data_IF_493572696926
#
_entry.id   IF_493572696926
#
_cell.length_a   1.000
_cell.length_b   1.000
_cell.length_c   1.000
_cell.angle_alpha   90.00
_cell.angle_beta   90.00
_cell.angle_gamma   90.00
#
_symmetry.space_group_name_H-M   'P 1'
#
loop_
_entity.id
_entity.type
_entity.pdbx_description
1 polymer ?
#
# COMPACT_ATOMS: atom_id res chain seq x y z
N UNK A 1 2.77 5.33 20.94
CA UNK A 1 2.41 6.19 19.41
C UNK A 1 4.31 5.95 18.91
N UNK A 2 4.00 5.46 17.43
CA UNK A 2 5.42 5.33 16.86
C UNK A 2 5.11 6.84 15.75
N UNK A 3 6.58 7.44 15.47
CA UNK A 3 6.32 8.09 14.44
C UNK A 3 5.69 9.00 14.06
N UNK A 4 4.99 7.73 13.13
CA UNK A 4 3.89 8.16 11.83
C UNK A 4 2.38 8.17 12.79
N UNK A 5 2.16 7.55 13.55
CA UNK A 5 1.00 7.94 14.12
C UNK A 5 1.16 9.34 15.31
N UNK A 6 2.45 9.70 15.72
CA UNK A 6 2.69 11.17 16.02
C UNK A 6 2.02 12.29 14.93
N UNK A 7 3.03 11.79 13.75
CA UNK A 7 2.68 12.61 12.65
C UNK A 7 1.10 12.86 11.93
N UNK A 8 0.34 11.97 12.32
CA UNK A 8 -0.97 11.45 12.00
C UNK A 8 -1.90 12.37 12.51
N UNK A 9 -1.40 12.55 14.20
CA UNK A 9 -1.90 13.38 15.07
C UNK A 9 -1.81 14.82 14.86
N UNK A 10 -0.37 15.47 14.75
CA UNK A 10 -0.34 16.57 14.55
C UNK A 10 -1.00 17.35 13.21
N UNK A 11 -0.74 16.60 12.32
CA UNK A 11 -1.15 17.03 10.72
C UNK A 11 -1.90 16.63 10.22
N UNK A 12 -2.76 15.28 10.15
CA UNK A 12 -3.85 14.89 9.82
C UNK A 12 -5.14 15.73 9.80
N UNK A 13 -6.14 15.55 8.69
CA UNK A 13 -7.05 15.89 9.26
C UNK A 13 -8.15 15.05 8.95
N UNK A 14 -8.85 15.49 10.29
CA UNK A 14 -10.08 14.16 10.19
C UNK A 14 -11.73 14.75 9.39
N UNK A 15 -11.80 14.68 8.23
CA UNK A 15 -12.87 14.77 7.51
C UNK A 15 -14.19 14.68 7.72
N UNK A 16 -14.97 13.30 8.39
CA UNK A 16 -15.31 12.54 8.48
C UNK A 16 -14.81 11.35 9.62
N UNK A 17 -15.90 10.66 10.17
CA UNK A 17 -15.62 8.90 11.04
C UNK A 17 -14.67 8.11 10.16
N UNK A 18 -14.81 8.51 9.04
CA UNK A 18 -14.06 7.11 7.80
C UNK A 18 -12.83 7.94 6.46
N UNK A 19 -12.73 9.31 6.63
CA UNK A 19 -12.12 10.09 5.39
C UNK A 19 -10.89 10.99 6.71
N UNK A 20 -10.10 10.42 6.56
CA UNK A 20 -8.45 10.92 7.14
C UNK A 20 -7.72 11.40 5.66
N UNK A 21 -7.52 12.93 5.90
CA UNK A 21 -6.89 13.57 5.13
C UNK A 21 -5.32 13.55 5.32
N UNK A 22 -4.33 13.04 4.77
CA UNK A 22 -3.12 13.02 4.49
C UNK A 22 -1.98 13.65 3.84
N UNK A 23 -2.81 14.74 3.28
CA UNK A 23 -2.12 15.46 1.87
C UNK A 23 -1.18 16.00 2.20
N UNK A 24 -0.93 16.74 3.38
CA UNK A 24 0.40 17.34 3.68
C UNK A 24 1.64 16.97 3.67
N UNK A 25 1.80 15.63 3.64
CA UNK A 25 2.97 14.81 4.12
C UNK A 25 3.04 13.67 3.36
N UNK A 26 2.15 12.82 3.10
CA UNK A 26 1.76 11.63 2.31
C UNK A 26 1.55 11.45 0.70
N UNK A 27 0.38 12.37 0.41
CA UNK A 27 -0.02 11.90 -0.57
C UNK A 27 0.15 13.75 -1.72
N UNK A 28 -0.40 14.61 -1.28
CA UNK A 28 0.11 15.41 -2.09
C UNK A 28 1.05 16.42 -2.35
N UNK A 29 1.73 16.36 -0.90
CA UNK A 29 2.86 16.96 -0.33
C UNK A 29 3.63 15.69 0.55
N UNK A 30 4.99 15.27 -0.44
CA UNK A 30 5.54 14.10 0.24
C UNK A 30 6.45 14.41 1.29
N UNK A 31 6.65 14.64 2.77
CA UNK A 31 7.79 14.25 3.54
C UNK A 31 8.20 13.35 3.35
N UNK A 32 9.67 13.53 2.46
CA UNK A 32 10.54 12.83 2.24
C UNK A 32 11.05 11.81 3.28
N UNK A 33 11.68 12.97 4.67
CA UNK A 33 11.82 12.43 5.85
C UNK A 33 11.36 11.23 6.39
N UNK A 34 9.51 11.51 6.39
CA UNK A 34 8.98 10.71 6.93
C UNK A 34 8.98 9.45 5.80
N UNK A 35 8.80 9.33 4.63
CA UNK A 35 8.31 7.78 4.10
C UNK A 35 9.76 7.55 4.01
N UNK A 36 11.02 7.99 4.16
CA UNK A 36 12.41 7.28 4.26
C UNK A 36 12.22 6.71 5.45
N UNK A 37 11.82 7.19 6.62
CA UNK A 37 11.61 6.22 8.35
C UNK A 37 10.08 5.45 7.60
N UNK A 38 9.29 5.56 7.19
CA UNK A 38 8.31 4.20 6.57
C UNK A 38 9.24 3.03 6.04
N UNK A 39 9.98 3.66 5.02
CA UNK A 39 10.58 2.76 4.64
C UNK A 39 11.63 1.64 5.20
N UNK A 40 12.03 2.28 6.07
CA UNK A 40 13.39 1.30 6.88
C UNK A 40 12.17 0.68 7.51
N UNK A 41 11.27 1.01 8.30
CA UNK A 41 10.56 0.45 9.54
C UNK A 41 9.88 -0.95 8.56
N UNK A 42 9.54 -0.69 7.17
CA UNK A 42 8.96 -1.81 6.71
C UNK A 42 10.37 -3.00 5.96
N UNK A 43 11.16 -2.06 5.88
CA UNK A 43 12.56 -3.12 5.45
C UNK A 43 13.09 -4.06 6.73
N UNK A 44 12.43 -3.24 7.84
CA UNK A 44 13.32 -4.20 9.60
C UNK A 44 12.10 -4.98 9.81
N UNK A 45 10.72 -5.18 9.06
CA UNK A 45 9.82 -6.27 9.26
C UNK A 45 10.12 -7.34 8.38
N UNK A 46 10.39 -6.66 7.37
CA UNK A 46 10.49 -7.95 6.13
C UNK A 46 11.67 -8.25 5.32
N UNK A 47 12.58 -7.93 6.28
CA UNK A 47 13.82 -8.04 5.63
C UNK A 47 15.00 -8.87 5.31
N UNK A 48 14.44 -10.06 6.21
CA UNK A 48 14.91 -11.67 5.98
C UNK A 48 14.15 -12.82 5.10
N UNK A 49 13.13 -12.08 4.02
CA UNK A 49 11.92 -12.77 3.26
C UNK A 49 13.39 -12.37 2.25
N UNK A 50 13.17 -13.13 1.53
CA UNK A 50 14.01 -13.27 -0.32
C UNK A 50 13.33 -12.52 -0.96
N UNK A 51 13.05 -10.98 -0.91
CA UNK A 51 12.07 -10.39 -1.78
C UNK A 51 13.23 -9.95 -2.90
N UNK A 52 12.50 -10.17 -4.28
CA UNK A 52 12.85 -9.52 -5.45
C UNK A 52 12.55 -8.43 -5.94
N UNK A 53 11.59 -8.02 -5.89
CA UNK A 53 10.32 -6.87 -6.53
C UNK A 53 10.20 -5.94 -5.55
N UNK A 54 9.56 -4.77 -5.25
CA UNK A 54 8.08 -3.80 -4.58
C UNK A 54 7.18 -3.43 -6.11
N UNK A 55 5.98 -3.96 -5.31
CA UNK A 55 5.04 -3.88 -6.17
C UNK A 55 4.03 -2.55 -5.64
N UNK A 56 3.71 -1.31 -6.35
CA UNK A 56 3.00 -0.89 -5.80
C UNK A 56 1.64 -0.12 -6.52
N UNK A 57 0.61 0.67 -6.99
CA UNK A 57 -0.11 0.85 -7.43
C UNK A 57 0.29 2.43 -7.42
N UNK A 58 -0.14 2.95 -8.95
CA UNK A 58 -0.45 4.62 -8.89
C UNK A 58 -1.47 5.20 -8.52
N UNK A 59 -1.45 6.45 -7.97
CA UNK A 59 -0.27 7.49 -7.79
C UNK A 59 0.20 7.69 -6.04
N UNK A 60 -0.76 7.37 -5.11
CA UNK A 60 -0.27 7.81 -3.64
C UNK A 60 0.83 6.60 -3.07
N UNK A 61 0.94 5.29 -3.49
CA UNK A 61 1.36 4.31 -3.06
C UNK A 61 3.06 4.39 -3.63
N UNK A 62 3.08 5.07 -4.77
CA UNK A 62 4.86 5.58 -5.60
C UNK A 62 5.91 5.85 -3.91
N UNK A 63 5.52 6.94 -3.60
CA UNK A 63 6.77 7.59 -2.76
C UNK A 63 6.80 6.42 -1.55
N UNK A 64 6.37 5.31 -0.87
CA UNK A 64 6.09 4.80 0.39
C UNK A 64 6.95 3.37 -0.81
N UNK A 65 6.57 3.05 -1.71
CA UNK A 65 7.27 1.76 -2.69
C UNK A 65 8.63 2.21 -2.92
N UNK A 66 8.50 3.30 -2.99
CA UNK A 66 9.99 4.04 -3.71
C UNK A 66 11.26 3.28 -2.30
N UNK A 67 10.61 4.62 -1.47
CA UNK A 67 11.40 4.63 -0.13
C UNK A 67 11.58 2.98 0.49
N UNK A 68 10.66 1.63 0.05
CA UNK A 68 11.24 0.28 0.66
C UNK A 68 12.05 -0.26 -0.40
N UNK A 69 11.80 0.06 -1.68
CA UNK A 69 12.32 -0.86 -2.84
C UNK A 69 13.97 -0.20 -2.41
N UNK A 70 14.31 1.72 -2.31
CA UNK A 70 15.38 1.43 -1.67
C UNK A 70 16.23 0.96 -0.82
N UNK A 71 15.48 0.44 0.31
CA UNK A 71 15.58 -0.26 1.67
C UNK A 71 16.12 -1.76 0.98
N UNK A 72 15.75 -2.07 0.22
CA UNK A 72 15.70 -3.54 -0.17
C UNK A 72 16.68 -3.25 -1.10
N UNK A 73 17.18 -2.75 -1.99
CA UNK A 73 17.82 -2.31 -3.35
C UNK A 73 17.26 -3.53 -4.38
N UNK A 74 16.04 -3.32 -4.38
CA UNK A 74 15.39 -3.81 -5.77
C UNK A 74 14.21 -3.08 -6.70
N UNK A 75 13.88 -3.25 -7.77
CA UNK A 75 13.20 -2.73 -8.65
C UNK A 75 11.83 -2.57 -7.94
N UNK A 76 11.16 -0.98 -8.27
CA UNK A 76 9.91 -0.86 -7.66
C UNK A 76 8.98 -0.76 -9.28
N UNK A 77 8.29 -1.59 -8.99
CA UNK A 77 7.10 -2.09 -9.84
C UNK A 77 5.56 -1.17 -9.88
N UNK A 78 5.89 -0.16 -10.67
CA UNK A 78 4.05 0.20 -10.27
C UNK A 78 3.02 0.10 -11.56
N UNK A 79 1.84 -0.24 -10.81
CA UNK A 79 0.65 -0.44 -11.39
C UNK A 79 0.12 0.28 -11.78
N UNK A 80 -0.63 0.39 -13.23
CA UNK A 80 -1.32 1.39 -13.66
C UNK A 80 -2.67 1.60 -13.84
N UNK A 81 -3.30 2.36 -13.43
CA UNK A 81 -4.79 2.59 -13.61
C UNK A 81 -5.35 3.07 -15.17
N UNK A 82 -4.58 3.07 -16.14
CA UNK A 82 -4.64 3.37 -17.45
C UNK A 82 -3.80 2.77 -18.25
N UNK A 83 -4.45 1.94 -19.45
CA UNK A 83 -3.05 1.14 -20.10
C UNK A 83 -2.92 2.47 -20.95
N UNK A 84 -1.63 1.99 -20.85
CA UNK A 84 -0.69 2.47 -21.85
C UNK A 84 -0.44 2.18 -23.57
N UNK A 85 -1.13 2.97 -24.37
CA UNK A 85 -0.91 2.35 -25.61
C UNK A 85 1.00 1.75 -26.60
N UNK A 86 1.83 2.18 -25.70
CA UNK A 86 3.04 1.25 -25.75
C UNK A 86 4.08 0.50 -25.08
N UNK A 87 2.99 -0.60 -24.53
CA UNK A 87 3.02 -1.53 -23.46
C UNK A 87 3.21 -2.82 -24.93
N UNK A 88 4.81 -3.28 -25.18
CA UNK A 88 5.39 -4.27 -25.88
C UNK A 88 5.30 -5.54 -24.94
N UNK A 89 4.91 -7.13 -25.53
CA UNK A 89 4.37 -7.82 -24.63
C UNK A 89 3.53 -8.33 -23.96
N UNK A 90 2.69 -7.78 -24.21
CA UNK A 90 1.13 -7.48 -23.33
C UNK A 90 1.37 -7.09 -21.59
N UNK A 91 0.20 -7.46 -20.91
CA UNK A 91 0.01 -6.87 -19.90
C UNK A 91 -0.75 -7.77 -18.69
N UNK A 92 -0.54 -8.13 -17.82
CA UNK A 92 -1.62 -8.48 -16.59
C UNK A 92 -2.38 -7.55 -16.50
N UNK A 93 -3.84 -7.82 -16.01
CA UNK A 93 -4.58 -6.92 -15.88
C UNK A 93 -5.46 -7.54 -14.70
N UNK A 94 -5.94 -6.72 -13.74
CA UNK A 94 -7.02 -7.19 -12.87
C UNK A 94 -8.12 -5.95 -12.53
N UNK A 95 -9.49 -6.46 -12.76
CA UNK A 95 -10.11 -5.33 -12.65
C UNK A 95 -10.46 -5.32 -10.89
N UNK A 96 -10.66 -4.08 -10.04
CA UNK A 96 -10.46 -3.56 -8.88
C UNK A 96 -11.81 -3.12 -8.78
N UNK A 97 -12.50 -2.93 -7.82
CA UNK A 97 -13.80 -2.18 -7.65
C UNK A 97 -12.97 -0.88 -7.19
N UNK A 98 -13.95 0.76 -8.08
CA UNK A 98 -13.65 1.76 -7.30
C UNK A 98 -14.10 2.11 -6.16
N UNK A 99 -13.86 2.59 -5.46
CA UNK A 99 -14.21 3.75 -3.79
C UNK A 99 -14.75 4.90 -4.21
N UNK A 100 -15.04 5.52 -5.45
CA UNK A 100 -14.93 6.67 -5.13
C UNK A 100 -17.03 7.09 -6.44
N UNK A 101 -17.00 5.80 -7.17
CA UNK A 101 -17.94 5.94 -8.45
C UNK A 101 -18.36 4.99 -8.45
N UNK A 102 -18.49 3.62 -7.91
CA UNK A 102 -19.23 2.21 -7.96
C UNK A 102 -18.50 1.08 -9.13
N UNK A 103 -17.72 1.88 -10.18
CA UNK A 103 -17.07 1.82 -11.40
C UNK A 103 -15.47 0.23 -10.98
N UNK A 104 -15.90 -0.34 -12.17
CA UNK A 104 -14.57 -0.99 -12.25
C UNK A 104 -13.53 -0.26 -12.62
N UNK A 105 -12.11 -0.52 -11.74
CA UNK A 105 -11.01 0.62 -12.58
C UNK A 105 -9.88 -0.78 -13.16
N UNK A 106 -9.34 -0.93 -14.25
CA UNK A 106 -8.64 -1.92 -14.26
C UNK A 106 -7.18 -1.38 -14.07
N UNK A 107 -6.29 -2.59 -13.50
CA UNK A 107 -5.25 -1.73 -13.04
C UNK A 107 -4.32 -3.22 -13.52
N UNK A 108 -2.94 -2.25 -14.27
CA UNK A 108 -2.18 -2.75 -15.44
C UNK A 108 -0.59 -3.03 -14.90
N UNK A 109 -0.27 -4.64 -15.20
CA UNK A 109 1.16 -4.34 -15.26
C UNK A 109 1.94 -4.76 -16.64
N UNK A 110 3.23 -4.15 -17.08
CA UNK A 110 3.83 -5.01 -18.40
C UNK A 110 4.43 -5.98 -17.68
N UNK A 111 3.92 -7.36 -18.65
CA UNK A 111 4.64 -8.72 -18.42
C UNK A 111 6.34 -8.79 -18.56
N UNK A 112 6.51 -7.91 -18.73
CA UNK A 112 7.96 -7.55 -19.04
C UNK A 112 9.12 -7.23 -17.86
N UNK A 113 8.50 -7.22 -16.88
CA UNK A 113 8.51 -6.41 -15.78
C UNK A 113 8.67 -7.22 -14.27
N UNK A 114 7.79 -8.55 -14.75
CA UNK A 114 7.48 -9.99 -13.52
C UNK A 114 7.22 -10.38 -13.78
N UNK A 115 7.68 -11.42 -14.07
CA UNK A 115 7.46 -12.99 -13.77
C UNK A 115 7.90 -14.15 -12.70
N UNK A 116 7.89 -15.28 -13.69
CA UNK A 116 7.23 -16.53 -12.34
C UNK A 116 8.56 -16.53 -10.67
N UNK A 117 10.07 -16.08 -10.98
CA UNK A 117 10.58 -16.25 -10.63
C UNK A 117 10.87 -15.34 -9.48
N UNK A 118 9.87 -14.13 -9.79
CA UNK A 118 9.94 -12.72 -8.47
C UNK A 118 8.84 -13.29 -7.02
N UNK A 119 9.83 -12.67 -6.29
CA UNK A 119 9.15 -12.59 -4.64
C UNK A 119 8.79 -11.04 -4.06
N UNK A 120 7.71 -11.01 -4.35
CA UNK A 120 6.62 -9.69 -4.43
C UNK A 120 6.83 -9.49 -3.24
N UNK A 121 7.25 -8.00 -2.56
CA UNK A 121 6.41 -7.13 -1.61
C UNK A 121 5.40 -6.36 -1.93
N UNK A 122 3.98 -6.35 -1.78
CA UNK A 122 3.40 -5.23 -2.27
C UNK A 122 3.43 -3.97 -1.36
N UNK A 123 3.15 -2.97 -1.95
CA UNK A 123 3.13 -1.34 -0.24
C UNK A 123 2.44 -0.38 -1.27
N UNK A 124 1.76 -0.11 -0.69
CA UNK A 124 0.51 1.08 -0.33
C UNK A 124 0.54 1.76 0.52
N UNK A 125 0.35 3.12 0.33
CA UNK A 125 0.18 4.32 1.52
C UNK A 125 -0.68 4.28 2.71
N UNK A 126 -2.12 3.65 1.97
CA UNK A 126 -3.14 3.59 2.57
C UNK A 126 -4.38 2.05 2.61
N UNK A 127 -4.10 1.43 3.86
CA UNK A 127 -5.50 0.18 3.10
C UNK A 127 -6.59 0.12 3.85
N UNK A 128 -7.88 0.55 3.29
CA UNK A 128 -9.12 0.61 3.61
C UNK A 128 -9.66 -0.26 3.60
N UNK A 129 -10.51 -0.88 2.27
CA UNK A 129 -10.94 -1.96 2.14
C UNK A 129 -10.28 -2.74 1.34
N UNK A 130 -9.04 -2.79 1.03
CA UNK A 130 -8.37 -3.64 0.42
C UNK A 130 -8.53 -4.24 -1.12
N UNK A 131 -9.29 -3.70 -1.78
CA UNK A 131 -9.58 -3.87 -2.85
C UNK A 131 -8.36 -3.61 -4.03
N UNK A 132 -7.60 -2.46 -4.01
CA UNK A 132 -6.31 -2.28 -4.78
C UNK A 132 -5.30 -3.14 -4.73
N UNK A 133 -5.05 -3.97 -3.16
CA UNK A 133 -3.74 -5.04 -2.58
C UNK A 133 -4.55 -6.04 -3.19
N UNK A 134 -5.94 -6.72 -3.21
CA UNK A 134 -6.26 -7.72 -3.98
C UNK A 134 -6.00 -8.03 -5.30
N UNK A 135 -6.41 -6.63 -6.20
CA UNK A 135 -5.97 -6.79 -7.51
C UNK A 135 -4.64 -6.88 -7.93
N UNK A 136 -3.61 -6.13 -7.20
CA UNK A 136 -2.34 -6.42 -7.19
C UNK A 136 -1.79 -8.07 -7.02
N UNK A 137 -2.57 -8.61 -5.58
CA UNK A 137 -2.21 -9.87 -5.10
C UNK A 137 -2.80 -10.69 -6.80
N UNK A 138 -3.68 -10.50 -7.23
CA UNK A 138 -4.23 -11.39 -8.47
C UNK A 138 -3.19 -11.11 -9.90
N UNK A 139 -2.84 -10.19 -9.62
CA UNK A 139 -1.50 -9.84 -10.90
C UNK A 139 -0.49 -10.78 -10.67
N UNK A 140 0.23 -10.40 -9.38
CA UNK A 140 1.01 -11.43 -8.90
C UNK A 140 1.23 -12.88 -9.34
N UNK A 141 -0.17 -13.41 -8.73
CA UNK A 141 -0.74 -14.44 -8.83
C UNK A 141 -0.79 -15.07 -10.34
N UNK A 142 -1.63 -14.28 -11.67
CA UNK A 142 -1.09 -14.22 -12.55
C UNK A 142 0.17 -14.41 -13.72
N UNK A 143 0.81 -13.95 -12.70
CA UNK A 143 2.59 -13.90 -13.32
C UNK A 143 3.13 -15.12 -12.69
N UNK A 144 2.31 -15.73 -11.67
CA UNK A 144 3.24 -17.52 -11.26
C UNK A 144 4.23 -16.91 -10.27
N UNK A 145 4.02 -15.56 -10.11
CA UNK A 145 5.34 -15.29 -8.96
C UNK A 145 4.44 -15.17 -7.68
N UNK A 146 5.56 -15.25 -6.64
CA UNK A 146 5.25 -15.28 -4.76
C UNK A 146 5.28 -13.73 -4.26
N UNK A 147 3.78 -13.88 -3.68
CA UNK A 147 3.84 -12.39 -2.52
C UNK A 147 4.33 -12.99 -1.48
N UNK A 148 5.20 -12.21 -0.68
CA UNK A 148 5.84 -12.54 0.46
C UNK A 148 5.39 -11.84 1.19
N UNK A 149 4.57 -10.94 1.34
CA UNK A 149 3.84 -9.45 2.40
C UNK A 149 3.32 -9.08 1.50
N UNK A 150 2.77 -7.95 2.71
CA UNK A 150 2.09 -6.87 2.19
C UNK A 150 2.32 -5.67 3.26
N UNK A 151 2.88 -4.33 2.82
CA UNK A 151 3.52 -3.30 3.85
C UNK A 151 2.59 -2.00 3.69
N UNK A 152 2.02 -1.57 4.56
CA UNK A 152 1.12 -0.55 4.23
C UNK A 152 1.92 0.55 5.49
N UNK A 153 1.51 2.25 4.83
CA UNK A 153 1.79 2.82 5.74
C UNK A 153 0.81 3.20 6.79
N UNK A 154 -0.28 2.93 6.40
CA UNK A 154 -1.67 3.25 7.31
C UNK A 154 -2.69 2.36 6.75
N UNK A 155 -3.25 1.69 7.76
CA UNK A 155 -4.03 1.02 7.96
C UNK A 155 -5.20 1.64 8.57
N UNK A 156 -6.89 1.18 8.25
CA UNK A 156 -8.00 1.89 8.78
C UNK A 156 -8.47 0.47 9.60
N UNK A 157 -7.83 0.09 10.53
CA UNK A 157 -8.43 -1.33 11.40
C UNK A 157 -9.90 -0.91 11.43
N UNK A 158 -10.82 -0.48 11.35
CA UNK A 158 -12.34 -0.15 11.73
C UNK A 158 -12.99 -0.31 10.51
N UNK A 159 -12.14 -0.86 8.96
CA UNK A 159 -12.33 -0.98 7.67
C UNK A 159 -12.19 -2.60 7.62
N UNK A 160 -12.63 -3.22 6.77
CA UNK A 160 -12.69 -4.71 6.77
C UNK A 160 -11.73 -5.07 5.99
N UNK A 161 -10.55 -4.53 5.46
CA UNK A 161 -9.02 -4.61 4.35
C UNK A 161 -8.20 -5.78 4.82
N UNK A 162 -7.74 -4.53 5.96
CA UNK A 162 -6.33 -5.64 6.84
C UNK A 162 -7.17 -7.04 7.00
N UNK A 163 -8.23 -6.97 7.57
CA UNK A 163 -8.93 -8.49 8.43
C UNK A 163 -8.91 -9.40 6.69
N UNK A 164 -9.60 -9.44 5.74
CA UNK A 164 -9.72 -9.80 4.60
C UNK A 164 -8.48 -10.45 3.75
N UNK A 165 -7.25 -9.15 4.23
CA UNK A 165 -5.95 -9.80 3.49
C UNK A 165 -5.29 -10.75 4.47
N UNK A 166 -5.58 -10.62 5.65
CA UNK A 166 -4.90 -11.90 6.68
C UNK A 166 -5.63 -12.97 6.58
N UNK A 167 -6.97 -12.96 6.34
CA UNK A 167 -7.84 -14.40 5.90
C UNK A 167 -7.60 -14.99 4.54
N UNK A 168 -6.79 -14.33 3.70
CA UNK A 168 -6.35 -15.00 2.39
C UNK A 168 -4.72 -15.30 2.83
N UNK A 169 -4.39 -15.19 4.23
CA UNK A 169 -3.44 -15.76 4.60
C UNK A 169 -1.82 -15.10 4.31
N UNK A 170 -2.24 -13.56 3.71
CA UNK A 170 -0.67 -12.80 3.90
C UNK A 170 -0.67 -12.06 4.99
N UNK A 171 0.99 -12.52 5.12
CA UNK A 171 1.64 -11.63 6.09
C UNK A 171 1.69 -10.13 6.11
N UNK A 172 0.67 -9.27 6.67
CA UNK A 172 0.30 -7.83 6.60
C UNK A 172 0.98 -6.87 8.06
N UNK A 173 1.45 -5.70 7.30
CA UNK A 173 2.19 -5.13 8.32
C UNK A 173 1.83 -3.68 8.27
N UNK A 174 1.11 -2.86 8.72
CA UNK A 174 1.07 -1.69 8.58
C UNK A 174 1.70 -0.52 10.03
N UNK A 175 2.51 0.38 9.73
CA UNK A 175 2.98 1.49 10.56
C UNK A 175 2.26 1.81 11.44
N UNK A 176 1.40 2.37 10.93
CA UNK A 176 0.13 2.83 11.98
C UNK A 176 -1.08 2.35 11.56
N UNK A 177 -1.73 1.81 12.81
CA UNK A 177 -3.60 1.09 12.54
C UNK A 177 -4.13 1.63 13.54
N UNK A 178 -5.05 2.53 12.06
CA UNK A 178 -6.16 3.54 13.12
C UNK A 178 -7.83 2.63 13.42
N UNK A 179 -7.56 2.13 14.77
CA UNK A 179 -8.89 1.79 15.23
C UNK A 179 -10.38 2.31 15.27
N UNK A 180 -10.20 4.04 15.39
CA UNK A 180 -11.50 4.78 15.72
C UNK A 180 -10.57 6.44 15.06
N UNK A 181 -11.69 6.96 14.27
CA UNK A 181 -11.40 8.20 14.16
C UNK A 181 -13.02 8.86 14.44
N UNK A 182 -13.06 10.12 15.02
CA UNK A 182 -13.92 11.14 15.79
C UNK A 182 -13.54 12.24 15.11
N UNK A 183 -14.53 12.63 13.90
CA UNK A 183 -14.37 14.07 13.30
C UNK A 183 -14.82 15.42 14.43
N UNK A 184 -15.32 14.98 15.44
CA UNK A 184 -16.14 16.06 16.26
C UNK A 184 -15.31 16.75 17.78
N UNK A 185 -14.61 15.39 18.10
CA UNK A 185 -13.69 15.67 18.95
C UNK A 185 -11.81 15.72 18.84
N UNK A 186 -11.79 15.72 17.34
CA UNK A 186 -10.96 15.15 16.61
C UNK A 186 -10.17 13.92 17.06
N UNK A 187 -10.49 13.23 17.54
CA UNK A 187 -9.69 11.93 18.12
C UNK A 187 -9.49 10.73 17.17
N UNK A 188 -8.39 10.49 17.48
CA UNK A 188 -7.63 9.57 16.53
C UNK A 188 -7.32 7.98 17.82
N UNK A 189 -7.84 7.20 17.66
CA UNK A 189 -7.79 5.82 18.29
C UNK A 189 -6.77 4.95 17.49
N UNK A 190 -5.73 4.55 17.79
CA UNK A 190 -4.76 3.29 17.24
C UNK A 190 -4.57 2.11 17.87
N UNK A 191 -4.08 1.57 17.38
CA UNK A 191 -4.35 -0.05 17.88
C UNK A 191 -2.59 -0.08 18.70
N UNK A 192 -2.76 -0.85 19.78
CA UNK A 192 -1.80 -0.96 20.51
C UNK A 192 -0.41 -1.91 19.41
N UNK A 193 0.85 -1.10 19.33
CA UNK A 193 1.78 -2.18 18.73
C UNK A 193 1.82 -3.57 19.65
N UNK A 194 1.72 -4.60 18.68
CA UNK A 194 2.05 -6.04 19.23
C UNK A 194 3.28 -6.29 18.93
#
# INVERSE_FOLDING_TARGET
MNFLEERIVQDGVIKSDNVLKVDSFLNHQIDTALVDQIGAALYDYFGSKPISKILTIEASGIPVGYAVAKNFNVPLVCARKSESVNIDGGTYLAEVPSHTDGKMNQVYISKQVLDADDHVLIVDDLLANGNDIKGLCAIVEAADATVEGIGVAIEKGFQNGGQAIRNMGFDLKAIATIEAMNNKTEQITFRDAE
#
